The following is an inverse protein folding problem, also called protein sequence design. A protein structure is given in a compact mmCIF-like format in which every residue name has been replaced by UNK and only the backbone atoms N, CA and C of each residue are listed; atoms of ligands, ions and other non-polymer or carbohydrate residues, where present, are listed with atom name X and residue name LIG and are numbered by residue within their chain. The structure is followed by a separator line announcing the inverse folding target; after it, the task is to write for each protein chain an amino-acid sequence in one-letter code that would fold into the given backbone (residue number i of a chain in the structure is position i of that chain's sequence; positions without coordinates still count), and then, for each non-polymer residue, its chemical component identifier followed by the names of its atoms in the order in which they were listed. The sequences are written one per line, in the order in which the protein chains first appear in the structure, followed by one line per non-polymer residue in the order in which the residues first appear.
data_IF_227045746378
#
_entry.id   IF_227045746378
#
_cell.length_a   1.000
_cell.length_b   1.000
_cell.length_c   1.000
_cell.angle_alpha   90.00
_cell.angle_beta   90.00
_cell.angle_gamma   90.00
#
_symmetry.space_group_name_H-M   'P 1'
#
loop_
_entity.id
_entity.type
_entity.pdbx_description
1 polymer ?
#
# COMPACT_ATOMS: atom_id res chain seq x y z
N UNK A 1 41.35 -5.82 -1.30
CA UNK A 1 41.70 -5.81 0.02
C UNK A 1 40.73 -6.30 0.72
N UNK A 2 40.79 -6.92 2.25
CA UNK A 2 40.26 -7.39 2.56
C UNK A 2 38.46 -7.06 3.21
N UNK A 3 38.29 -5.74 3.01
CA UNK A 3 37.15 -5.22 2.86
C UNK A 3 36.15 -5.85 1.89
N UNK A 4 37.14 -5.46 0.50
CA UNK A 4 36.56 -6.25 -0.69
C UNK A 4 36.17 -7.46 -0.77
N UNK A 5 36.80 -8.52 -0.09
CA UNK A 5 36.49 -9.41 -0.22
C UNK A 5 35.21 -10.09 0.63
N UNK A 6 35.11 -8.93 1.81
CA UNK A 6 34.34 -9.34 3.13
C UNK A 6 32.79 -8.68 2.24
N UNK A 7 32.97 -8.04 1.53
CA UNK A 7 31.81 -7.67 0.80
C UNK A 7 31.19 -8.09 -0.38
N UNK A 8 31.94 -9.38 -0.60
CA UNK A 8 31.74 -9.97 -2.35
C UNK A 8 31.32 -11.55 -1.68
N UNK A 9 31.81 -11.99 -0.12
CA UNK A 9 31.41 -13.11 0.39
C UNK A 9 30.47 -13.04 0.87
N UNK A 10 29.85 -11.89 1.66
CA UNK A 10 28.33 -11.36 1.67
C UNK A 10 27.00 -11.76 0.61
N UNK A 11 27.65 -11.33 -0.41
CA UNK A 11 26.30 -10.68 -1.08
C UNK A 11 26.44 -12.55 -2.02
N UNK A 12 27.37 -13.38 -2.09
CA UNK A 12 27.49 -14.51 -2.58
C UNK A 12 26.62 -15.12 -1.61
N UNK A 13 26.80 -15.09 -0.24
CA UNK A 13 25.76 -15.81 0.62
C UNK A 13 24.50 -15.31 0.61
N UNK A 14 24.20 -14.06 0.18
CA UNK A 14 22.92 -13.80 0.13
C UNK A 14 22.32 -14.13 -0.99
N UNK A 15 22.98 -14.13 -2.23
CA UNK A 15 22.26 -14.40 -3.35
C UNK A 15 22.05 -16.55 -3.09
N UNK A 16 22.75 -17.30 -2.18
CA UNK A 16 22.69 -18.61 -2.28
C UNK A 16 22.05 -18.45 -1.39
N UNK A 17 21.29 -18.33 0.10
CA UNK A 17 20.06 -17.57 0.40
C UNK A 17 18.99 -17.38 -0.23
N UNK A 18 19.28 -16.80 -0.83
CA UNK A 18 17.90 -16.56 -2.07
C UNK A 18 17.90 -17.35 -2.72
N UNK A 19 18.84 -17.86 -3.53
CA UNK A 19 18.23 -19.22 -4.17
C UNK A 19 17.56 -20.48 -3.49
N UNK A 20 18.32 -20.52 -2.31
CA UNK A 20 17.83 -21.69 -1.36
C UNK A 20 16.27 -21.33 -0.88
N UNK A 21 15.88 -20.01 -0.80
CA UNK A 21 14.23 -19.46 -1.01
C UNK A 21 13.55 -19.81 -1.80
N UNK A 22 14.12 -19.32 -2.94
CA UNK A 22 13.48 -19.54 -3.91
C UNK A 22 13.04 -20.87 -3.99
N UNK A 23 13.83 -21.42 -4.39
CA UNK A 23 13.61 -23.31 -4.87
C UNK A 23 12.64 -23.57 -3.68
N UNK A 24 12.14 -23.18 -2.27
CA UNK A 24 11.99 -24.10 -1.00
C UNK A 24 10.34 -23.54 -1.25
N UNK A 25 10.20 -22.09 -2.25
CA UNK A 25 9.03 -21.07 -2.19
C UNK A 25 8.22 -21.78 -3.33
N UNK A 26 9.07 -21.94 -4.54
CA UNK A 26 8.82 -22.50 -5.83
C UNK A 26 8.21 -24.10 -5.74
N UNK A 27 8.31 -24.82 -5.09
CA UNK A 27 8.19 -26.16 -4.51
C UNK A 27 6.81 -26.39 -3.24
N UNK A 28 6.55 -25.22 -2.81
CA UNK A 28 5.71 -25.20 -2.36
C UNK A 28 4.21 -25.68 -2.60
N UNK A 29 3.53 -26.49 -2.54
CA UNK A 29 1.78 -26.66 -3.23
C UNK A 29 0.83 -26.31 -2.00
N UNK A 30 0.22 -24.72 -2.12
CA UNK A 30 -0.68 -24.41 -1.60
C UNK A 30 -2.28 -24.91 -1.23
N UNK A 31 -2.63 -25.75 -2.17
CA UNK A 31 -3.67 -26.62 -2.36
C UNK A 31 -3.98 -27.86 -0.93
N UNK A 32 -2.56 -27.89 -0.81
CA UNK A 32 -2.51 -28.82 0.87
C UNK A 32 -3.53 -28.05 1.83
N UNK A 33 -3.34 -26.85 1.91
CA UNK A 33 -3.78 -26.21 2.89
C UNK A 33 -5.23 -26.12 3.28
N UNK A 34 -5.69 -26.40 1.75
CA UNK A 34 -6.87 -26.79 1.59
C UNK A 34 -7.64 -27.82 2.10
N UNK A 35 -6.61 -29.31 1.54
CA UNK A 35 -7.21 -30.40 1.99
C UNK A 35 -7.47 -30.89 3.01
N UNK A 36 -8.69 -30.17 3.80
CA UNK A 36 -8.79 -30.79 4.83
C UNK A 36 -10.88 -30.27 4.98
N UNK A 37 -11.34 -30.58 6.48
CA UNK A 37 -12.81 -30.66 6.10
C UNK A 37 -13.41 -29.07 6.27
N UNK A 38 -14.90 -28.74 5.89
CA UNK A 38 -14.64 -27.37 5.30
C UNK A 38 -14.64 -26.18 6.78
N UNK A 39 -14.94 -27.32 7.89
CA UNK A 39 -14.64 -26.05 9.22
C UNK A 39 -12.61 -25.81 9.26
N UNK A 40 -12.49 -26.93 9.36
CA UNK A 40 -10.83 -26.79 9.39
C UNK A 40 -10.47 -25.73 8.29
N UNK A 41 -10.68 -25.54 6.88
CA UNK A 41 -10.49 -24.82 5.88
C UNK A 41 -10.59 -23.71 6.24
N UNK A 42 -12.01 -23.90 7.20
CA UNK A 42 -12.61 -22.24 7.44
C UNK A 42 -11.58 -21.62 8.25
N UNK A 43 -11.15 -22.06 9.22
CA UNK A 43 -10.44 -21.65 10.43
C UNK A 43 -8.88 -21.48 9.70
N UNK A 44 -8.37 -22.19 8.71
CA UNK A 44 -7.12 -21.71 8.42
C UNK A 44 -7.37 -20.73 7.35
N UNK A 45 -8.35 -20.34 6.68
CA UNK A 45 -8.64 -19.07 5.67
C UNK A 45 -8.83 -18.34 6.65
N UNK A 46 -9.24 -18.06 7.66
CA UNK A 46 -9.94 -17.13 8.78
C UNK A 46 -8.38 -16.47 8.85
N UNK A 47 -7.52 -17.45 9.78
CA UNK A 47 -5.89 -17.18 10.01
C UNK A 47 -5.42 -16.72 9.07
N UNK A 48 -5.14 -17.30 8.06
CA UNK A 48 -4.30 -17.16 6.99
C UNK A 48 -4.36 -15.56 6.39
N UNK A 49 -5.83 -15.51 5.99
CA UNK A 49 -6.52 -13.92 5.76
C UNK A 49 -6.03 -12.41 6.54
N UNK A 50 -7.10 -12.90 8.05
CA UNK A 50 -5.90 -12.18 9.10
C UNK A 50 -4.78 -11.97 8.94
N UNK A 51 -3.56 -12.71 8.98
CA UNK A 51 -2.18 -12.37 9.01
C UNK A 51 -1.53 -11.69 7.91
N UNK A 52 -2.64 -11.97 6.64
CA UNK A 52 -2.03 -11.39 5.38
C UNK A 52 -2.32 -9.70 5.52
N UNK A 53 -3.69 -8.98 5.58
CA UNK A 53 -4.12 -8.19 6.48
C UNK A 53 -2.89 -7.50 7.44
N UNK A 54 -2.64 -8.10 8.61
CA UNK A 54 -1.36 -7.69 9.55
C UNK A 54 -0.56 -7.58 9.25
N UNK A 55 0.18 -8.29 8.16
CA UNK A 55 0.98 -8.02 7.28
C UNK A 55 0.99 -6.71 6.81
N UNK A 56 0.42 -6.12 6.07
CA UNK A 56 0.33 -5.16 5.16
C UNK A 56 0.54 -3.84 6.39
N UNK A 57 -0.24 -3.80 7.74
CA UNK A 57 -0.15 -3.12 8.60
C UNK A 57 1.01 -2.96 9.71
N UNK A 58 1.64 -4.08 9.63
CA UNK A 58 3.35 -4.59 9.94
C UNK A 58 4.37 -3.38 9.11
N UNK A 59 4.41 -3.82 7.93
CA UNK A 59 4.62 -3.13 6.87
C UNK A 59 5.10 -1.77 6.67
N UNK A 60 3.65 -1.22 7.01
CA UNK A 60 3.84 0.47 7.02
C UNK A 60 4.35 0.70 8.22
N UNK A 61 4.20 0.26 9.33
CA UNK A 61 5.03 0.52 10.64
C UNK A 61 6.37 0.62 10.39
N UNK A 62 6.65 -0.68 9.91
CA UNK A 62 8.40 -0.69 9.54
C UNK A 62 9.00 -0.12 8.30
N UNK A 63 7.95 0.54 7.05
CA UNK A 63 8.97 1.76 6.42
C UNK A 63 8.85 2.80 7.63
N UNK A 64 8.31 3.14 8.56
CA UNK A 64 8.01 4.24 9.03
C UNK A 64 9.61 3.85 10.55
N UNK A 65 9.77 2.78 10.60
CA UNK A 65 10.81 2.54 11.76
C UNK A 65 10.52 1.84 12.71
N UNK A 66 9.19 1.22 13.26
CA UNK A 66 8.63 0.54 13.88
C UNK A 66 8.50 -0.70 13.88
N UNK A 67 8.81 -1.34 14.76
CA UNK A 67 8.42 -2.80 14.91
C UNK A 67 8.16 -3.66 16.56
N UNK A 68 7.56 -4.36 16.28
CA UNK A 68 6.91 -5.04 17.46
C UNK A 68 7.01 -6.73 17.86
N UNK A 69 7.92 -7.49 18.78
CA UNK A 69 8.05 -8.73 18.74
C UNK A 69 7.05 -9.67 18.91
N UNK A 70 5.85 -9.26 19.22
CA UNK A 70 5.13 -10.21 19.25
C UNK A 70 4.28 -10.42 18.55
N UNK A 71 3.93 -9.28 17.46
CA UNK A 71 3.38 -9.34 16.35
C UNK A 71 4.11 -10.24 15.22
N UNK A 72 5.37 -9.60 15.39
CA UNK A 72 6.58 -10.86 14.36
C UNK A 72 6.45 -12.15 14.77
N UNK A 73 6.75 -12.09 15.96
CA UNK A 73 6.62 -13.67 16.31
C UNK A 73 5.55 -14.09 16.41
N UNK A 74 3.91 -13.81 16.06
CA UNK A 74 2.81 -14.47 15.74
C UNK A 74 2.50 -15.31 14.41
N UNK A 75 3.49 -14.12 13.07
CA UNK A 75 2.63 -14.87 11.94
C UNK A 75 3.89 -16.19 12.14
N UNK A 76 5.12 -16.73 12.61
CA UNK A 76 5.52 -17.81 13.05
C UNK A 76 4.67 -18.70 13.63
N UNK A 77 3.97 -18.46 14.23
CA UNK A 77 3.15 -19.14 15.03
C UNK A 77 1.56 -19.68 14.30
N UNK A 78 1.52 -18.78 13.97
CA UNK A 78 -0.08 -18.96 12.97
C UNK A 78 0.89 -19.67 11.27
N UNK A 79 1.54 -19.55 10.68
CA UNK A 79 1.29 -20.13 9.60
C UNK A 79 2.20 -21.78 10.31
N UNK A 80 2.64 -21.58 11.27
CA UNK A 80 3.36 -23.41 11.62
C UNK A 80 1.58 -23.96 12.10
N UNK A 81 0.45 -23.11 12.50
CA UNK A 81 -0.61 -23.86 12.87
C UNK A 81 -1.78 -23.95 11.28
N UNK A 82 -1.67 -23.41 10.50
CA UNK A 82 -1.86 -23.29 9.13
C UNK A 82 -1.68 -24.76 8.67
N UNK A 83 -0.25 -24.97 8.65
CA UNK A 83 0.55 -26.26 7.91
C UNK A 83 0.02 -27.45 8.55
N UNK A 84 0.13 -27.25 10.15
CA UNK A 84 0.42 -28.74 10.82
C UNK A 84 -1.39 -28.84 11.78
N UNK A 85 -1.97 -27.98 12.14
CA UNK A 85 -2.97 -27.82 12.80
C UNK A 85 -4.07 -28.65 12.46
N UNK A 86 -4.87 -29.58 13.20
CA UNK A 86 -6.10 -30.16 12.86
C UNK A 86 -7.32 -30.21 13.49
N UNK A 87 -6.70 -29.59 14.92
CA UNK A 87 -7.20 -29.29 16.49
C UNK A 87 -8.71 -28.06 16.20
N UNK A 88 -10.27 -28.44 15.79
CA UNK A 88 -10.39 -27.18 15.45
C UNK A 88 -10.57 -25.93 16.73
N UNK A 89 -10.66 -27.02 18.10
CA UNK A 89 -10.58 -25.96 19.16
C UNK A 89 -9.46 -25.01 19.40
N UNK A 90 -8.37 -25.59 19.16
CA UNK A 90 -7.15 -24.98 18.62
C UNK A 90 -6.69 -23.95 17.76
N UNK A 91 -7.38 -24.44 16.42
CA UNK A 91 -7.64 -23.17 15.31
C UNK A 91 -8.48 -22.29 15.63
N UNK A 92 -9.84 -22.67 16.00
CA UNK A 92 -10.57 -21.38 16.78
C UNK A 92 -10.16 -20.74 17.75
N UNK A 93 -9.35 -20.78 18.51
CA UNK A 93 -8.08 -20.35 20.14
C UNK A 93 -7.31 -19.46 19.03
N UNK A 94 -6.46 -19.84 17.71
CA UNK A 94 -5.82 -18.95 17.70
C UNK A 94 -6.20 -18.07 16.24
N UNK A 95 -7.56 -18.21 15.62
CA UNK A 95 -8.45 -17.31 15.04
C UNK A 95 -8.55 -15.78 16.36
N UNK A 96 -9.31 -15.70 17.28
CA UNK A 96 -8.96 -15.24 18.14
C UNK A 96 -8.18 -14.36 18.52
N UNK A 97 -7.24 -15.24 19.11
CA UNK A 97 -5.42 -14.70 19.43
C UNK A 97 -5.25 -13.77 17.80
N UNK A 98 -5.45 -14.35 16.74
CA UNK A 98 -5.14 -13.43 15.24
C UNK A 98 -5.86 -11.80 15.34
N UNK A 99 -6.83 -11.92 15.98
CA UNK A 99 -7.62 -10.68 16.22
C UNK A 99 -6.66 -10.06 17.18
N UNK A 100 -6.14 -10.26 18.50
CA UNK A 100 -6.27 -9.64 19.48
C UNK A 100 -4.84 -9.26 18.73
N UNK A 101 -4.02 -9.89 18.54
CA UNK A 101 -2.45 -9.74 17.76
C UNK A 101 -2.82 -8.45 16.81
N UNK A 102 -3.75 -8.25 15.72
CA UNK A 102 -3.81 -7.40 14.86
C UNK A 102 -4.36 -5.84 15.62
N UNK A 103 -4.99 -6.30 16.67
CA UNK A 103 -5.49 -4.76 16.92
C UNK A 103 -3.86 -4.46 17.51
N UNK A 104 -2.89 -4.87 18.62
CA UNK A 104 -1.64 -4.40 18.59
C UNK A 104 -0.96 -4.19 17.59
N UNK A 105 -0.91 -4.41 16.50
CA UNK A 105 -0.25 -4.20 15.31
C UNK A 105 -1.09 -2.34 14.53
N UNK A 106 -1.99 -2.99 14.56
CA UNK A 106 -2.99 -1.45 14.12
C UNK A 106 -2.69 -0.49 15.14
N UNK A 107 -2.35 -0.42 16.60
CA UNK A 107 -1.65 0.05 17.27
C UNK A 107 -0.57 0.68 17.09
N UNK A 108 0.41 -0.07 16.60
CA UNK A 108 1.97 0.32 16.34
C UNK A 108 1.87 0.79 15.04
N UNK A 109 0.65 1.03 14.22
CA UNK A 109 1.25 1.48 12.84
C UNK A 109 0.47 3.20 12.94
N UNK A 110 -0.69 3.02 13.97
CA UNK A 110 -1.00 4.61 14.60
C UNK A 110 -0.46 5.30 14.85
N UNK A 111 0.79 4.32 15.70
CA UNK A 111 1.71 4.95 16.77
C UNK A 111 3.08 5.95 15.78
N UNK A 112 2.93 4.71 14.72
CA UNK A 112 4.10 5.17 13.75
C UNK A 112 3.51 6.46 13.08
N UNK A 113 2.32 6.56 12.37
CA UNK A 113 2.17 7.62 11.58
C UNK A 113 1.68 8.92 12.36
N UNK A 114 1.63 8.90 13.31
CA UNK A 114 0.66 9.51 14.19
C UNK A 114 2.51 10.74 14.72
N UNK A 115 3.15 9.79 15.43
CA UNK A 115 4.48 10.41 15.24
C UNK A 115 5.84 10.90 13.99
N UNK A 116 5.44 10.36 12.80
CA UNK A 116 5.63 10.94 11.43
C UNK A 116 5.20 11.61 10.76
N UNK A 117 3.49 12.09 10.90
CA UNK A 117 2.91 12.93 9.93
C UNK A 117 1.67 13.65 11.50
N UNK A 118 2.45 13.63 12.69
CA UNK A 118 1.03 14.30 13.06
C UNK A 118 0.18 13.92 13.58
N UNK A 119 -0.71 13.78 14.70
CA UNK A 119 -2.39 13.57 15.11
C UNK A 119 -3.11 14.28 14.06
N UNK A 120 -3.95 13.38 13.67
CA UNK A 120 -4.64 14.16 12.97
C UNK A 120 -5.79 14.66 13.07
N UNK A 121 -6.38 15.84 12.26
CA UNK A 121 -6.79 17.20 12.65
C UNK A 121 -8.20 17.40 11.70
N UNK A 122 -9.38 17.57 11.92
CA UNK A 122 -10.63 17.64 11.02
C UNK A 122 -10.44 18.34 10.47
N UNK A 123 -10.37 18.19 8.96
CA UNK A 123 -10.42 18.64 7.57
C UNK A 123 -11.64 18.80 6.61
N UNK A 124 -11.31 19.79 5.86
CA UNK A 124 -12.41 19.61 4.63
C UNK A 124 -11.09 19.19 3.59
N UNK A 125 -11.93 18.42 2.72
CA UNK A 125 -11.27 18.31 1.79
C UNK A 125 -12.07 18.29 0.09
N UNK A 126 -11.61 19.12 -0.42
CA UNK A 126 -11.99 19.87 -1.77
C UNK A 126 -12.61 18.45 -2.90
N UNK A 127 -13.33 18.65 -3.37
CA UNK A 127 -13.70 17.61 -4.63
C UNK A 127 -13.49 18.59 -6.02
N UNK A 128 -13.16 19.70 -6.03
CA UNK A 128 -12.55 20.26 -7.02
C UNK A 128 -11.23 19.85 -7.78
N UNK A 129 -11.12 19.25 -8.91
CA UNK A 129 -9.36 19.69 -9.61
C UNK A 129 -9.28 20.82 -10.22
N UNK A 130 -8.71 21.46 -10.12
CA UNK A 130 -8.04 22.74 -10.43
C UNK A 130 -7.27 22.30 -11.56
N UNK A 131 -7.71 23.19 -12.68
CA UNK A 131 -6.95 23.52 -14.18
C UNK A 131 -5.37 23.11 -13.79
N UNK A 132 -4.43 22.54 -14.82
CA UNK A 132 -3.07 22.00 -15.04
C UNK A 132 -2.64 20.82 -14.57
N UNK A 133 -1.52 20.83 -14.56
CA UNK A 133 -0.91 18.82 -14.22
C UNK A 133 -1.10 18.36 -12.66
N UNK A 134 -2.04 17.64 -12.53
CA UNK A 134 -1.98 16.65 -11.89
C UNK A 134 -1.54 15.38 -11.25
N UNK A 135 -1.67 14.76 -10.73
CA UNK A 135 -1.54 13.24 -10.35
C UNK A 135 -2.83 12.97 -8.93
N UNK A 136 -3.33 11.34 -9.29
CA UNK A 136 -3.94 11.09 -8.75
C UNK A 136 -3.29 9.97 -7.21
N UNK A 137 -3.47 9.78 -6.30
CA UNK A 137 -2.80 8.56 -5.51
C UNK A 137 -4.01 7.76 -4.65
N UNK A 138 -3.92 6.85 -5.37
CA UNK A 138 -4.45 5.60 -4.58
C UNK A 138 -4.10 4.62 -3.83
N UNK A 139 -4.68 4.46 -2.53
CA UNK A 139 -4.27 2.90 -1.55
C UNK A 139 -4.36 3.94 -0.39
N UNK A 140 -2.81 3.09 0.56
CA UNK A 140 -2.94 2.94 2.01
C UNK A 140 -1.65 4.25 2.44
N UNK A 141 -0.88 3.73 1.72
CA UNK A 141 0.96 3.81 1.75
C UNK A 141 1.22 5.74 1.98
N UNK A 142 0.83 6.42 3.32
CA UNK A 142 1.56 7.48 3.42
C UNK A 142 2.50 8.16 3.28
N UNK A 143 3.86 7.02 3.63
CA UNK A 143 5.28 6.75 3.15
C UNK A 143 6.09 7.63 1.38
N UNK A 144 5.24 7.08 0.98
CA UNK A 144 5.42 7.28 -0.72
C UNK A 144 4.18 8.32 -1.19
N UNK A 145 3.36 8.62 -0.85
CA UNK A 145 2.68 9.94 -0.50
C UNK A 145 3.61 10.87 -0.12
N UNK A 146 3.90 10.84 0.89
CA UNK A 146 5.13 12.01 1.60
C UNK A 146 6.30 12.52 0.45
N UNK A 147 6.61 11.15 0.23
CA UNK A 147 7.43 11.17 -0.69
C UNK A 147 7.98 12.35 -2.22
N UNK A 148 6.28 11.69 -2.77
CA UNK A 148 5.82 12.24 -3.42
C UNK A 148 5.56 13.68 -3.75
N UNK A 149 4.92 14.04 -2.67
CA UNK A 149 5.12 15.63 -2.58
C UNK A 149 6.07 16.14 -2.25
N UNK A 150 7.21 15.85 -1.38
CA UNK A 150 8.19 16.59 -1.67
C UNK A 150 9.11 16.07 -2.77
N UNK A 151 8.37 15.46 -3.53
CA UNK A 151 9.29 15.58 -5.29
C UNK A 151 8.74 16.59 -6.25
N UNK A 152 7.40 16.77 -5.99
CA UNK A 152 6.64 17.42 -6.77
C UNK A 152 6.36 19.22 -6.54
N UNK A 153 6.88 19.05 -4.82
CA UNK A 153 6.99 20.54 -4.62
C UNK A 153 7.66 21.85 -5.52
N UNK A 154 7.02 22.92 -5.96
CA UNK A 154 7.12 23.91 -6.59
C UNK A 154 7.60 23.62 -7.94
N UNK A 155 6.35 21.99 -8.84
CA UNK A 155 7.31 21.83 -9.89
C UNK A 155 5.72 22.08 -10.68
N UNK A 156 4.65 22.69 -10.17
CA UNK A 156 3.68 23.55 -10.73
C UNK A 156 2.35 22.32 -11.29
N UNK A 157 2.64 21.12 -10.13
CA UNK A 157 1.48 19.74 -10.48
C UNK A 157 0.79 19.30 -8.46
N UNK A 158 -0.10 19.63 -9.28
CA UNK A 158 -1.34 19.50 -8.21
C UNK A 158 -1.18 17.73 -7.58
N UNK A 159 -1.54 17.30 -6.45
CA UNK A 159 -2.02 15.68 -6.14
C UNK A 159 -3.51 15.85 -5.18
N UNK A 160 -4.03 15.03 -5.65
CA UNK A 160 -5.26 14.30 -5.42
C UNK A 160 -4.90 12.94 -5.09
N UNK A 161 -5.47 12.80 -3.35
CA UNK A 161 -6.08 11.53 -3.32
C UNK A 161 -7.18 10.73 -3.76
N UNK A 162 -7.32 9.64 -3.60
CA UNK A 162 -8.65 8.75 -4.31
C UNK A 162 -8.75 7.45 -3.22
N UNK A 163 -10.38 7.73 -3.21
CA UNK A 163 -10.62 6.33 -2.20
C UNK A 163 -10.07 6.39 -0.95
N UNK A 164 -9.61 5.10 -0.63
CA UNK A 164 -9.09 5.16 0.99
C UNK A 164 -7.85 6.03 1.66
N UNK A 165 -7.19 6.91 0.34
CA UNK A 165 -6.31 7.60 0.95
C UNK A 165 -6.18 9.04 1.52
N UNK A 166 -7.75 9.14 1.57
CA UNK A 166 -8.57 10.36 1.86
C UNK A 166 -8.13 10.83 3.32
N UNK A 167 -8.14 10.05 3.88
CA UNK A 167 -7.57 10.39 5.91
C UNK A 167 -6.50 10.97 5.58
N UNK A 168 -5.42 10.86 4.16
CA UNK A 168 -3.92 11.54 4.50
C UNK A 168 -4.53 12.92 4.70
N UNK A 169 -5.15 13.67 4.59
CA UNK A 169 -5.44 15.26 4.04
C UNK A 169 -5.97 15.70 5.61
N UNK A 170 -6.32 15.02 7.02
CA UNK A 170 -6.02 15.10 8.20
C UNK A 170 -4.68 15.11 8.92
N UNK A 171 -3.77 14.82 8.18
CA UNK A 171 -1.88 14.54 9.10
C UNK A 171 -1.56 16.04 8.93
N UNK A 172 -1.17 16.63 10.04
CA UNK A 172 -0.84 17.95 9.92
C UNK A 172 0.95 18.21 8.77
N UNK A 173 1.56 17.18 8.87
CA UNK A 173 2.70 16.70 8.05
C UNK A 173 2.79 16.09 6.81
N UNK A 174 1.38 16.39 5.70
CA UNK A 174 1.16 16.10 4.61
C UNK A 174 0.56 17.16 4.14
N UNK A 175 -0.78 17.70 5.14
CA UNK A 175 -1.40 19.16 4.23
C UNK A 175 -0.63 20.26 4.61
N UNK A 176 0.47 20.20 5.19
CA UNK A 176 1.59 21.48 5.01
C UNK A 176 1.77 21.91 3.68
N UNK A 177 2.08 20.77 2.95
CA UNK A 177 2.53 20.62 1.16
C UNK A 177 0.95 21.12 0.38
N UNK A 178 1.12 22.63 0.08
CA UNK A 178 -0.33 23.42 -0.43
C UNK A 178 -0.42 22.95 -1.78
N UNK A 179 0.54 22.13 -2.35
CA UNK A 179 -0.18 21.41 -3.81
C UNK A 179 -0.96 19.69 -3.81
N UNK A 180 -1.17 19.42 -2.20
CA UNK A 180 -1.54 18.42 -1.81
C UNK A 180 -3.08 19.20 -1.67
N UNK A 181 -4.05 18.93 -2.92
CA UNK A 181 -5.35 20.01 -2.80
C UNK A 181 -6.46 19.17 -2.61
N UNK A 182 -6.75 18.22 -2.63
CA UNK A 182 -8.26 17.50 -2.13
C UNK A 182 -8.21 15.87 -3.20
N UNK A 183 -9.75 15.68 -2.98
CA UNK A 183 -9.72 13.94 -3.35
C UNK A 183 -10.57 13.93 -4.65
N UNK A 184 -9.95 12.84 -5.86
CA UNK A 184 -10.43 12.88 -6.47
C UNK A 184 -11.58 12.01 -6.64
N UNK A 185 -12.71 11.59 -7.04
CA UNK A 185 -13.97 10.67 -7.39
C UNK A 185 -14.32 10.19 -6.16
N UNK A 186 -14.53 8.79 -6.03
CA UNK A 186 -15.26 8.09 -4.66
C UNK A 186 -14.40 6.54 -4.39
N UNK A 187 -14.78 5.93 -4.42
CA UNK A 187 -14.70 4.41 -3.81
C UNK A 187 -13.49 3.33 -4.79
N UNK A 188 -12.64 3.17 -4.42
CA UNK A 188 -12.20 2.18 -5.45
C UNK A 188 -12.79 1.15 -6.33
N UNK A 189 -14.28 0.72 -5.79
CA UNK A 189 -14.37 0.01 -6.81
C UNK A 189 -15.47 0.85 -8.11
N UNK A 190 -14.98 2.25 -8.15
CA UNK A 190 -15.54 3.17 -9.23
C UNK A 190 -14.50 3.51 -10.31
N UNK A 191 -13.34 3.32 -9.66
CA UNK A 191 -12.13 3.69 -10.54
C UNK A 191 -11.99 3.56 -12.15
N UNK A 192 -12.66 2.30 -12.50
CA UNK A 192 -12.83 1.85 -13.91
C UNK A 192 -13.47 3.02 -14.87
N UNK A 193 -14.49 3.58 -14.25
CA UNK A 193 -15.38 4.75 -14.80
C UNK A 193 -14.75 6.00 -14.63
N UNK A 194 -14.36 6.58 -12.79
CA UNK A 194 -13.44 7.96 -12.69
C UNK A 194 -12.32 8.06 -13.54
N UNK A 195 -11.47 7.23 -13.87
CA UNK A 195 -10.10 7.08 -14.55
C UNK A 195 -10.34 7.12 -15.58
N UNK A 196 -11.73 7.17 -16.60
CA UNK A 196 -12.03 6.69 -18.17
C UNK A 196 -11.76 8.63 -18.39
N UNK A 197 -10.68 8.03 -20.03
CA UNK A 197 -9.76 9.26 -20.17
C UNK A 197 -8.97 10.18 -19.30
N UNK A 198 -8.82 10.33 -18.11
CA UNK A 198 -8.44 11.08 -16.95
C UNK A 198 -7.37 11.64 -17.76
N UNK A 199 -6.90 13.00 -17.55
CA UNK A 199 -5.69 13.89 -17.96
C UNK A 199 -4.36 13.82 -17.04
N UNK A 200 -4.11 12.87 -16.46
CA UNK A 200 -3.32 12.54 -15.23
C UNK A 200 -2.93 11.20 -15.23
N UNK A 201 -1.85 11.05 -14.65
CA UNK A 201 -0.81 9.98 -13.98
C UNK A 201 -2.00 8.89 -12.57
N UNK A 202 -2.00 8.22 -12.67
CA UNK A 202 -2.42 7.59 -11.29
C UNK A 202 -1.62 6.85 -10.67
N UNK A 203 -0.93 6.87 -9.16
CA UNK A 203 -0.45 6.43 -8.37
C UNK A 203 -0.96 5.10 -7.37
N UNK A 204 -0.75 3.99 -7.92
CA UNK A 204 -1.18 3.05 -7.02
C UNK A 204 0.22 2.66 -5.69
N UNK A 205 -0.37 3.01 -4.65
CA UNK A 205 0.55 2.51 -3.42
C UNK A 205 0.28 1.02 -2.82
N UNK A 206 -0.96 0.58 -2.48
CA UNK A 206 -1.05 -0.47 -2.60
C UNK A 206 -2.63 -1.42 -2.96
N UNK A 207 -3.00 -2.61 -2.60
CA UNK A 207 -4.34 -3.28 -3.17
C UNK A 207 -5.81 -2.66 -3.74
N UNK A 208 -5.66 -1.42 -3.37
CA UNK A 208 -7.01 -0.49 -4.27
C UNK A 208 -6.93 -0.66 -5.57
N UNK A 209 -6.45 -1.72 -6.40
CA UNK A 209 -6.40 -1.70 -7.85
C UNK A 209 -7.22 -2.76 -8.46
N UNK A 210 -7.59 -1.74 -9.30
CA UNK A 210 -9.16 -3.01 -10.61
C UNK A 210 -8.25 -3.27 -11.39
N UNK A 211 -9.16 -4.21 -12.27
CA UNK A 211 -8.27 -4.33 -13.92
C UNK A 211 -8.69 -3.33 -14.14
N UNK A 212 -6.93 -3.33 -14.63
CA UNK A 212 -6.79 -1.55 -15.79
C UNK A 212 -7.50 -1.91 -16.93
N UNK A 213 -8.10 -0.52 -17.56
CA UNK A 213 -8.48 -0.86 -19.09
C UNK A 213 -7.72 0.40 -19.96
N UNK A 214 -7.35 -0.26 -20.73
CA UNK A 214 -7.05 0.23 -22.28
C UNK A 214 -7.05 2.09 -21.90
N UNK A 215 -8.44 2.45 -21.74
CA UNK A 215 -8.65 4.25 -21.86
C UNK A 215 -7.50 5.04 -20.80
N UNK A 216 -7.13 4.51 -20.00
CA UNK A 216 -5.84 4.92 -18.63
C UNK A 216 -4.82 4.07 -18.56
N UNK A 217 -4.67 2.64 -19.01
CA UNK A 217 -3.50 1.89 -19.02
C UNK A 217 -1.91 2.80 -18.91
N UNK A 218 -2.17 3.50 -20.10
CA UNK A 218 -0.39 4.26 -20.11
C UNK A 218 -0.41 5.34 -19.59
N UNK A 219 -1.13 5.56 -18.22
CA UNK A 219 -0.90 6.85 -17.17
C UNK A 219 -1.18 5.87 -15.90
N UNK A 220 -0.66 4.81 -15.53
CA UNK A 220 -1.05 3.92 -14.49
C UNK A 220 0.27 3.41 -13.74
N UNK A 221 0.71 4.03 -12.71
CA UNK A 221 1.76 3.10 -12.12
C UNK A 221 1.92 2.85 -10.71
N UNK A 222 2.61 1.65 -10.46
CA UNK A 222 2.49 1.12 -9.22
C UNK A 222 3.71 1.29 -8.26
N UNK A 223 3.83 1.29 -6.95
CA UNK A 223 4.69 1.21 -5.92
C UNK A 223 4.70 0.32 -4.95
N UNK A 224 5.63 0.46 -4.28
CA UNK A 224 5.61 -0.43 -2.65
C UNK A 224 5.41 -2.21 -3.09
N UNK A 225 4.32 -2.22 -2.34
CA UNK A 225 3.46 -3.69 -2.24
C UNK A 225 2.59 -4.18 -2.96
N UNK A 226 2.10 -3.04 -4.27
CA UNK A 226 1.31 -3.61 -5.27
C UNK A 226 2.42 -3.43 -6.33
N UNK A 227 1.90 -4.75 -7.70
CA UNK A 227 2.10 -4.71 -8.72
C UNK A 227 1.59 -4.78 -9.82
N UNK A 228 1.10 -4.61 -10.88
CA UNK A 228 0.19 -4.91 -12.32
C UNK A 228 0.71 -5.72 -13.21
N UNK A 229 0.77 -7.02 -14.02
CA UNK A 229 1.20 -6.75 -14.88
C UNK A 229 1.34 -5.82 -16.22
N UNK A 230 2.46 -5.63 -16.84
CA UNK A 230 2.91 -4.55 -17.97
C UNK A 230 2.76 -3.39 -17.37
N UNK A 231 2.77 -2.85 -15.91
CA UNK A 231 2.97 -1.26 -16.22
C UNK A 231 4.30 -1.01 -15.12
N UNK A 232 4.20 0.42 -15.38
CA UNK A 232 5.63 1.13 -14.70
C UNK A 232 5.07 0.74 -13.16
N UNK A 233 6.78 0.09 -12.65
CA UNK A 233 6.40 0.09 -10.99
C UNK A 233 7.81 1.06 -10.71
N UNK A 234 7.73 1.70 -9.92
CA UNK A 234 8.33 2.45 -9.16
C UNK A 234 9.03 1.38 -7.91
N UNK A 235 10.61 1.22 -8.09
CA UNK A 235 11.29 0.60 -7.29
C UNK A 235 11.64 1.34 -5.95
N UNK A 236 12.25 0.80 -5.21
CA UNK A 236 12.92 0.81 -3.79
C UNK A 236 13.61 1.74 -3.98
N UNK A 237 14.06 2.76 -4.86
CA UNK A 237 14.55 3.96 -4.93
C UNK A 237 13.59 5.09 -4.94
N UNK A 238 12.45 4.94 -5.00
CA UNK A 238 11.51 5.99 -4.80
C UNK A 238 11.47 7.10 -5.58
N UNK A 239 12.34 6.67 -6.85
CA UNK A 239 12.31 7.86 -7.84
C UNK A 239 10.57 7.88 -9.01
N UNK A 240 9.83 9.13 -8.40
CA UNK A 240 8.58 9.16 -8.76
C UNK A 240 8.98 10.08 -10.10
N UNK A 241 10.30 10.82 -10.53
CA UNK A 241 10.27 11.11 -11.88
C UNK A 241 9.18 10.43 -12.82
N UNK A 242 9.30 9.37 -13.30
CA UNK A 242 8.32 8.74 -14.39
C UNK A 242 6.64 9.06 -14.47
N UNK A 243 6.51 9.25 -13.14
CA UNK A 243 4.97 9.95 -12.89
C UNK A 243 4.79 11.46 -13.11
N UNK A 244 5.70 11.82 -12.19
CA UNK A 244 6.05 13.10 -12.84
C UNK A 244 6.41 14.01 -14.31
N UNK A 245 6.47 13.62 -14.63
CA UNK A 245 6.92 13.50 -16.58
C UNK A 245 5.43 13.33 -17.20
N UNK A 246 5.07 11.98 -17.01
CA UNK A 246 3.74 11.76 -16.80
C UNK A 246 2.71 12.67 -17.29
N UNK A 247 2.77 13.56 -15.64
CA UNK A 247 1.35 14.29 -15.11
C UNK A 247 1.95 15.66 -15.81
N UNK A 248 3.36 16.18 -16.16
CA UNK A 248 3.38 17.51 -17.23
C UNK A 248 3.29 17.17 -18.48
N UNK A 249 3.47 15.64 -19.39
CA UNK A 249 3.14 15.39 -20.79
C UNK A 249 1.63 15.71 -20.91
N UNK A 250 0.55 14.71 -19.51
CA UNK A 250 -0.85 14.86 -19.56
C UNK A 250 -1.32 16.55 -19.77
N UNK A 251 -0.90 17.37 -18.57
CA UNK A 251 -0.88 18.84 -18.87
C UNK A 251 -2.51 18.46 -17.97
N UNK A 252 -3.21 17.78 -17.71
CA UNK A 252 -4.65 17.81 -16.79
C UNK A 252 -5.33 18.53 -17.53
N UNK A 253 -6.22 19.17 -16.71
CA UNK A 253 -7.49 20.02 -17.08
C UNK A 253 -7.25 21.08 -17.21
N UNK A 254 -8.20 21.84 -18.75
CA UNK A 254 -7.75 23.13 -19.54
C UNK A 254 -8.56 24.27 -18.39
N UNK A 255 -9.29 23.74 -17.22
CA UNK A 255 -10.60 24.66 -16.24
C UNK A 255 -10.53 23.50 -15.07
N UNK A 256 -11.04 24.05 -14.19
CA UNK A 256 -11.30 23.73 -12.77
C UNK A 256 -12.54 22.55 -13.16
N UNK A 257 -12.42 21.38 -12.40
CA UNK A 257 -14.08 20.96 -12.74
C UNK A 257 -14.39 20.05 -11.55
N UNK A 258 -15.32 20.00 -10.84
CA UNK A 258 -16.22 19.77 -10.23
C UNK A 258 -16.27 17.72 -10.17
N UNK A 259 -15.58 16.94 -9.52
CA UNK A 259 -16.01 15.75 -9.17
C UNK A 259 -16.92 15.32 -8.47
N UNK A 260 -18.04 14.77 -9.15
CA UNK A 260 -19.34 13.97 -8.38
C UNK A 260 -18.56 12.73 -7.25
N UNK A 261 -19.02 12.43 -6.60
CA UNK A 261 -19.08 11.30 -5.94
C UNK A 261 -19.00 11.34 -3.89
N UNK A 262 -18.48 10.64 -3.40
CA UNK A 262 -18.18 10.69 -1.99
C UNK A 262 -17.92 11.98 -1.79
N UNK A 263 -18.61 12.58 -0.90
CA UNK A 263 -18.05 13.73 -0.31
C UNK A 263 -17.21 13.19 1.02
N UNK A 264 -16.29 13.45 0.67
CA UNK A 264 -15.27 13.26 1.67
C UNK A 264 -15.62 14.45 2.31
N UNK A 265 -15.82 15.47 2.11
CA UNK A 265 -15.95 17.25 2.98
C UNK A 265 -14.52 17.18 4.21
N UNK A 266 -14.63 16.14 4.98
CA UNK A 266 -14.04 15.39 6.24
C UNK A 266 -13.27 14.34 6.46
N UNK A 267 -12.14 14.59 7.30
CA UNK A 267 -11.08 13.44 7.16
C UNK A 267 -10.71 13.51 8.97
#
# INVERSE_FOLDING_TARGET
SAASDVYKRQAEVEEEKRKICKSKVDSYDLSRLWEASDDIRSLKSLILFGIKGMAAYAYHALVLGKTDSEVNSFFYTALRAIEGESDPDKLLSLVLKTGEVNFRCMALLDSANTENYGNPVPTVVPLTIEKGPFIVVSGHDLHDLKLLLEQTEGKGINIYTHSEMLPAHGYPELKKYKHLKGNFGTGWQNQQSEFHNIPAPILFTTNCIMPVRQSYSDRVFTTSVVSYPELVHIGDDKDFSPVIAKALECGGYDEDKEMTGMNGGHT
#
